data_IF_695701739068
#
_entry.id   IF_695701739068
#
_cell.length_a   1.000
_cell.length_b   1.000
_cell.length_c   1.000
_cell.angle_alpha   90.00
_cell.angle_beta   90.00
_cell.angle_gamma   90.00
#
_symmetry.space_group_name_H-M   'P 1'
#
loop_
_entity.id
_entity.type
_entity.pdbx_description
1 polymer ?
#
# COMPACT_ATOMS: atom_id res chain seq x y z
N UNK A 1 -13.52 86.25 13.02
CA UNK A 1 -13.90 84.30 12.88
C UNK A 1 -14.92 84.98 12.62
N UNK A 2 -15.00 84.43 11.10
CA UNK A 2 -16.48 84.33 10.10
C UNK A 2 -16.73 82.47 10.63
N UNK A 3 -17.63 82.42 11.13
CA UNK A 3 -18.16 80.94 11.27
C UNK A 3 -19.31 81.01 9.37
N UNK A 4 -18.66 79.78 9.08
CA UNK A 4 -19.18 79.97 7.67
C UNK A 4 -20.36 78.39 7.66
N UNK A 5 -21.01 79.06 7.43
CA UNK A 5 -22.51 78.02 7.96
C UNK A 5 -22.56 77.20 6.16
N UNK A 6 -22.40 76.20 6.14
CA UNK A 6 -22.67 75.46 5.45
C UNK A 6 -23.93 74.93 5.32
N UNK A 7 -24.70 75.55 4.52
CA UNK A 7 -26.42 75.03 4.67
C UNK A 7 -26.14 73.71 3.55
N UNK A 8 -26.24 72.61 3.69
CA UNK A 8 -26.18 71.42 2.70
C UNK A 8 -27.42 71.12 2.66
N UNK A 9 -27.54 71.59 0.78
CA UNK A 9 -29.17 71.31 0.64
C UNK A 9 -29.47 69.85 0.32
N UNK A 10 -30.34 68.96 0.84
CA UNK A 10 -30.79 67.62 0.67
C UNK A 10 -31.74 67.68 -0.37
N UNK A 11 -30.72 67.08 -1.59
CA UNK A 11 -31.13 66.88 -2.41
C UNK A 11 -32.02 65.28 -2.44
N UNK A 12 -33.13 65.35 -2.83
CA UNK A 12 -33.93 63.80 -3.11
C UNK A 12 -33.96 63.21 -4.06
N UNK A 13 -33.88 62.02 -3.93
CA UNK A 13 -33.42 60.78 -5.29
C UNK A 13 -34.46 60.70 -5.60
N UNK A 14 -34.36 60.85 -7.56
CA UNK A 14 -35.31 61.04 -8.30
C UNK A 14 -35.69 59.52 -8.30
N UNK A 15 -36.72 59.39 -8.67
CA UNK A 15 -37.85 57.41 -9.52
C UNK A 15 -37.23 57.31 -10.00
N UNK A 16 -36.39 57.86 -11.15
CA UNK A 16 -35.42 57.13 -12.38
C UNK A 16 -34.39 56.50 -11.43
N UNK A 17 -33.52 57.52 -10.76
CA UNK A 17 -32.45 56.97 -10.01
C UNK A 17 -32.35 55.89 -9.31
N UNK A 18 -33.38 55.66 -8.43
CA UNK A 18 -33.90 54.02 -7.65
C UNK A 18 -34.44 53.46 -8.46
N UNK A 19 -35.09 53.43 -9.13
CA UNK A 19 -35.02 52.46 -10.63
C UNK A 19 -33.56 51.98 -11.34
N UNK A 20 -32.90 53.07 -11.42
CA UNK A 20 -31.86 52.36 -12.13
C UNK A 20 -30.84 51.74 -11.53
N UNK A 21 -30.72 52.19 -9.98
CA UNK A 21 -30.00 51.08 -9.00
C UNK A 21 -30.39 49.92 -8.74
N UNK A 22 -31.69 49.69 -8.92
CA UNK A 22 -32.46 48.41 -8.75
C UNK A 22 -32.19 47.36 -9.78
N UNK A 23 -32.07 47.96 -11.04
CA UNK A 23 -31.95 47.23 -12.06
C UNK A 23 -30.38 46.46 -12.61
N UNK A 24 -29.65 47.58 -11.88
CA UNK A 24 -28.31 47.61 -11.72
C UNK A 24 -27.65 46.61 -10.59
N UNK A 25 -28.16 46.55 -9.78
CA UNK A 25 -27.95 45.81 -8.33
C UNK A 25 -28.51 44.27 -9.00
N UNK A 26 -29.32 44.20 -9.70
CA UNK A 26 -30.49 42.79 -10.13
C UNK A 26 -29.51 42.03 -10.83
N UNK A 27 -28.63 42.89 -11.72
CA UNK A 27 -27.71 42.43 -12.69
C UNK A 27 -26.75 42.03 -12.23
N UNK A 28 -25.88 42.63 -11.66
CA UNK A 28 -24.88 42.25 -10.35
C UNK A 28 -25.30 40.89 -9.58
N UNK A 29 -26.35 40.88 -9.36
CA UNK A 29 -26.75 39.72 -7.97
C UNK A 29 -26.46 38.65 -9.38
N UNK A 30 -27.31 38.64 -10.07
CA UNK A 30 -27.49 37.43 -11.27
C UNK A 30 -25.64 37.27 -11.53
N UNK A 31 -25.37 37.91 -12.09
CA UNK A 31 -24.02 37.40 -12.37
C UNK A 31 -22.81 36.71 -11.09
N UNK A 32 -23.01 37.17 -9.98
CA UNK A 32 -22.68 36.58 -8.58
C UNK A 32 -23.09 35.57 -8.16
N UNK A 33 -24.21 35.53 -8.40
CA UNK A 33 -25.38 34.30 -8.17
C UNK A 33 -24.49 32.95 -9.02
N UNK A 34 -24.64 33.07 -10.27
CA UNK A 34 -23.92 32.56 -11.80
C UNK A 34 -22.76 32.24 -11.54
N UNK A 35 -21.96 32.85 -11.14
CA UNK A 35 -20.53 32.71 -10.64
C UNK A 35 -20.16 31.52 -9.68
N UNK A 36 -21.14 32.35 -8.72
CA UNK A 36 -21.52 30.96 -7.09
C UNK A 36 -21.50 29.62 -7.20
N UNK A 37 -22.73 29.04 -8.57
CA UNK A 37 -23.42 28.23 -8.90
C UNK A 37 -22.11 27.22 -10.00
N UNK A 38 -21.73 28.14 -10.68
CA UNK A 38 -20.45 27.50 -11.51
C UNK A 38 -19.06 27.38 -10.90
N UNK A 39 -19.08 27.87 -9.90
CA UNK A 39 -17.71 27.55 -8.91
C UNK A 39 -18.15 26.65 -8.01
N UNK A 40 -19.02 26.58 -7.27
CA UNK A 40 -19.82 25.23 -6.30
C UNK A 40 -19.26 24.14 -7.38
N UNK A 41 -20.19 23.93 -8.65
CA UNK A 41 -20.34 22.94 -9.35
C UNK A 41 -18.68 22.35 -9.54
N UNK A 42 -18.03 22.90 -9.97
CA UNK A 42 -17.01 23.12 -10.26
C UNK A 42 -15.94 22.11 -9.24
N UNK A 43 -15.72 22.78 -8.66
CA UNK A 43 -15.10 22.86 -7.08
C UNK A 43 -16.15 21.14 -6.13
N UNK A 44 -17.35 21.02 -6.66
CA UNK A 44 -17.28 19.75 -6.24
C UNK A 44 -17.44 18.65 -7.38
N UNK A 45 -17.34 18.90 -8.74
CA UNK A 45 -16.45 17.77 -9.62
C UNK A 45 -14.83 17.61 -9.36
N UNK A 46 -14.51 18.92 -8.71
CA UNK A 46 -12.55 18.37 -8.43
C UNK A 46 -12.19 17.35 -7.22
N UNK A 47 -13.37 17.96 -6.15
CA UNK A 47 -13.28 16.67 -5.19
C UNK A 47 -14.01 15.23 -5.18
N UNK A 48 -14.60 15.41 -6.56
CA UNK A 48 -15.22 13.43 -6.14
C UNK A 48 -14.03 13.09 -7.17
N UNK A 49 -13.41 13.56 -8.32
CA UNK A 49 -12.24 13.21 -9.02
C UNK A 49 -10.82 12.82 -8.38
N UNK A 50 -10.93 14.25 -7.17
CA UNK A 50 -9.61 13.33 -6.25
C UNK A 50 -9.87 12.41 -5.34
N UNK A 51 -11.19 11.98 -4.87
CA UNK A 51 -11.80 10.81 -4.59
C UNK A 51 -11.65 10.04 -4.79
N UNK A 52 -12.07 9.79 -5.56
CA UNK A 52 -12.10 8.73 -6.96
C UNK A 52 -10.44 7.76 -7.51
N UNK A 53 -9.50 9.15 -7.52
CA UNK A 53 -8.50 8.92 -7.41
C UNK A 53 -7.38 8.32 -6.61
N UNK A 54 -7.84 8.50 -5.47
CA UNK A 54 -7.61 8.23 -4.09
C UNK A 54 -7.89 6.48 -3.72
N UNK A 55 -9.10 6.77 -4.46
CA UNK A 55 -9.76 5.15 -3.92
C UNK A 55 -8.91 4.43 -4.79
N UNK A 56 -9.29 4.11 -5.96
CA UNK A 56 -8.14 3.42 -7.07
C UNK A 56 -6.84 3.22 -6.43
N UNK A 57 -6.08 4.34 -6.34
CA UNK A 57 -4.13 4.46 -5.72
C UNK A 57 -4.74 3.52 -4.58
N UNK A 58 -5.43 3.25 -3.50
CA UNK A 58 -5.56 3.00 -2.43
C UNK A 58 -5.62 1.15 -3.00
N UNK A 59 -6.61 1.21 -3.67
CA UNK A 59 -6.98 -0.36 -4.38
C UNK A 59 -5.80 -0.90 -4.60
N UNK A 60 -5.35 0.16 -5.94
CA UNK A 60 -3.58 -0.45 -6.71
C UNK A 60 -2.79 -0.98 -5.55
N UNK A 61 -2.40 0.04 -4.62
CA UNK A 61 -1.38 -0.11 -3.65
C UNK A 61 -1.65 -1.37 -2.65
N UNK A 62 -2.84 -1.58 -2.38
CA UNK A 62 -3.09 -2.81 -1.49
C UNK A 62 -2.87 -4.37 -2.85
N UNK A 63 -3.46 -4.35 -3.67
CA UNK A 63 -2.84 -5.59 -4.73
C UNK A 63 -1.57 -5.83 -4.52
N UNK A 64 -0.95 -4.24 -5.30
CA UNK A 64 0.33 -3.97 -5.65
C UNK A 64 1.54 -4.79 -4.27
N UNK A 65 1.10 -4.80 -3.24
CA UNK A 65 1.76 -5.00 -1.64
C UNK A 65 1.61 -6.49 -1.88
N UNK A 66 0.47 -7.21 -2.08
CA UNK A 66 0.45 -8.74 -2.00
C UNK A 66 1.52 -9.03 -3.05
N UNK A 67 0.96 -8.76 -4.33
CA UNK A 67 2.13 -9.28 -5.81
C UNK A 67 3.47 -9.45 -5.42
N UNK A 68 3.91 -8.12 -4.81
CA UNK A 68 5.32 -7.68 -4.73
C UNK A 68 5.68 -8.86 -3.81
N UNK A 69 5.10 -9.34 -3.13
CA UNK A 69 5.50 -10.15 -2.26
C UNK A 69 4.87 -11.62 -1.95
N UNK A 70 4.60 -12.26 -3.56
CA UNK A 70 4.37 -12.98 -3.86
C UNK A 70 5.55 -14.44 -3.95
N UNK A 71 5.23 -15.74 -3.79
CA UNK A 71 6.12 -16.47 -3.54
C UNK A 71 6.20 -17.53 -4.17
N UNK A 72 6.89 -18.67 -4.57
CA UNK A 72 6.56 -20.18 -5.21
C UNK A 72 7.62 -20.68 -5.28
N UNK A 73 7.60 -21.91 -5.01
CA UNK A 73 8.43 -22.86 -4.90
C UNK A 73 9.16 -23.54 -6.62
N UNK A 74 10.32 -23.14 -6.38
CA UNK A 74 10.99 -23.97 -7.79
C UNK A 74 10.75 -25.44 -7.27
N UNK A 75 10.30 -26.23 -8.60
CA UNK A 75 10.16 -27.61 -8.68
C UNK A 75 11.17 -28.59 -9.51
N UNK A 76 11.28 -29.59 -8.73
CA UNK A 76 12.33 -30.38 -9.83
C UNK A 76 11.72 -30.41 -11.26
N UNK A 77 12.67 -30.30 -12.34
CA UNK A 77 12.05 -30.55 -13.52
C UNK A 77 11.53 -31.84 -13.70
N UNK A 78 11.90 -32.97 -13.85
CA UNK A 78 11.17 -34.40 -13.54
C UNK A 78 9.93 -34.40 -12.41
N UNK A 79 9.52 -33.33 -11.34
CA UNK A 79 8.43 -33.35 -10.75
C UNK A 79 7.22 -33.03 -11.12
N UNK A 80 6.20 -34.02 -11.02
CA UNK A 80 5.05 -33.55 -11.15
C UNK A 80 4.45 -32.10 -10.62
N UNK A 81 4.28 -31.30 -11.77
CA UNK A 81 3.86 -29.73 -10.99
C UNK A 81 2.55 -29.42 -9.59
N UNK A 82 2.12 -30.64 -9.94
CA UNK A 82 1.09 -30.53 -9.14
C UNK A 82 0.99 -30.63 -7.56
N UNK A 83 2.47 -31.07 -7.15
CA UNK A 83 2.97 -32.11 -6.21
C UNK A 83 3.35 -31.22 -5.15
N UNK A 84 3.15 -29.79 -5.55
CA UNK A 84 3.50 -28.63 -4.47
C UNK A 84 1.82 -28.13 -4.32
N UNK A 85 1.40 -27.87 -3.22
CA UNK A 85 0.20 -27.21 -3.37
C UNK A 85 0.04 -25.55 -3.63
N UNK A 86 1.50 -24.79 -3.83
CA UNK A 86 2.09 -23.81 -4.33
C UNK A 86 2.04 -23.45 -5.33
N UNK A 87 0.85 -23.03 -5.74
CA UNK A 87 0.77 -22.19 -7.34
C UNK A 87 0.45 -20.96 -7.29
N UNK A 88 0.82 -20.15 -8.69
CA UNK A 88 0.18 -18.66 -9.21
C UNK A 88 -0.43 -19.26 -10.45
N UNK A 89 -1.83 -18.61 -9.90
CA UNK A 89 -2.99 -18.85 -11.23
C UNK A 89 -3.99 -17.65 -11.46
N UNK A 90 -3.99 -17.32 -12.43
CA UNK A 90 -4.77 -16.08 -12.89
C UNK A 90 -5.55 -16.29 -14.28
N UNK A 91 -7.25 -15.96 -13.82
CA UNK A 91 -7.86 -16.70 -15.12
C UNK A 91 -8.47 -15.19 -15.38
N UNK A 92 -9.54 -15.64 -16.49
CA UNK A 92 -10.71 -14.26 -16.85
C UNK A 92 -11.72 -15.47 -16.58
N UNK A 93 -13.01 -14.39 -15.95
CA UNK A 93 -14.25 -15.66 -16.15
C UNK A 93 -15.33 -14.45 -17.31
N UNK A 94 -14.68 -12.92 -17.21
CA UNK A 94 -15.29 -12.03 -18.12
C UNK A 94 -14.78 -11.94 -18.63
N UNK A 95 -15.01 -11.00 -20.28
CA UNK A 95 -14.55 -10.83 -21.31
C UNK A 95 -13.53 -9.60 -21.34
N UNK A 96 -13.58 -9.06 -20.62
CA UNK A 96 -12.36 -8.18 -20.03
C UNK A 96 -10.85 -8.54 -20.84
N UNK A 97 -9.72 -7.76 -21.00
CA UNK A 97 -8.19 -7.96 -21.75
C UNK A 97 -7.55 -7.86 -20.46
N UNK A 98 -7.83 -9.00 -20.40
CA UNK A 98 -6.87 -9.60 -19.21
C UNK A 98 -7.68 -10.42 -17.55
N UNK A 99 -7.18 -11.06 -16.96
CA UNK A 99 -7.22 -11.91 -15.53
C UNK A 99 -7.65 -10.75 -14.62
N UNK A 100 -8.97 -11.20 -14.39
CA UNK A 100 -10.31 -10.59 -12.78
C UNK A 100 -10.08 -11.77 -12.13
N UNK A 101 -9.26 -12.25 -12.11
CA UNK A 101 -9.57 -12.93 -10.14
C UNK A 101 -7.67 -14.00 -10.77
N UNK A 102 -7.46 -13.73 -9.44
CA UNK A 102 -6.00 -14.29 -9.42
C UNK A 102 -5.76 -14.83 -7.95
N UNK A 103 -4.45 -15.89 -7.73
CA UNK A 103 -4.68 -16.54 -6.54
C UNK A 103 -3.33 -17.38 -6.34
N UNK A 104 -2.24 -17.00 -5.24
CA UNK A 104 -1.23 -17.12 -5.41
C UNK A 104 -0.63 -17.00 -3.42
N UNK A 105 0.22 -17.62 -3.61
CA UNK A 105 1.08 -17.33 -1.85
C UNK A 105 1.68 -16.25 -1.79
N UNK A 106 1.47 -15.66 -0.54
CA UNK A 106 2.47 -14.40 -0.09
C UNK A 106 3.16 -14.45 0.51
N UNK A 107 4.39 -13.42 1.61
CA UNK A 107 5.24 -13.37 2.30
C UNK A 107 4.04 -12.06 3.25
N UNK A 108 3.28 -11.22 3.09
CA UNK A 108 2.98 -10.19 3.37
C UNK A 108 1.95 -10.27 4.66
N UNK A 109 2.13 -11.40 5.55
CA UNK A 109 1.40 -11.53 6.89
C UNK A 109 2.75 -11.12 8.01
N UNK A 110 2.07 -10.15 8.80
CA UNK A 110 3.08 -10.42 10.23
C UNK A 110 1.61 -10.78 11.36
N UNK A 111 2.84 -11.82 11.80
CA UNK A 111 2.30 -12.47 13.00
C UNK A 111 1.96 -11.43 14.12
N UNK A 112 0.86 -11.70 14.69
CA UNK A 112 1.01 -10.77 15.53
C UNK A 112 1.77 -11.46 17.00
N UNK A 113 2.51 -10.70 17.50
CA UNK A 113 3.25 -11.33 18.85
C UNK A 113 2.22 -11.58 19.87
N UNK A 114 2.07 -13.00 21.02
CA UNK A 114 1.90 -13.15 21.58
C UNK A 114 1.69 -14.93 21.77
N UNK A 115 1.54 -15.76 21.00
CA UNK A 115 1.39 -17.07 21.14
C UNK A 115 1.61 -18.20 20.25
N UNK A 116 1.66 -17.84 18.76
CA UNK A 116 1.68 -18.77 17.81
C UNK A 116 2.66 -19.24 16.99
N UNK A 117 3.60 -20.46 16.39
CA UNK A 117 4.26 -20.16 15.65
C UNK A 117 3.58 -19.60 14.31
N UNK A 118 2.91 -19.06 13.88
CA UNK A 118 2.42 -18.58 12.81
C UNK A 118 3.53 -18.50 11.44
N UNK A 119 3.08 -18.80 10.77
CA UNK A 119 4.33 -18.23 8.93
C UNK A 119 3.93 -17.19 9.05
N UNK A 120 5.17 -16.45 8.50
CA UNK A 120 4.87 -15.06 7.41
C UNK A 120 4.33 -15.24 6.26
N UNK A 121 3.73 -16.56 5.52
CA UNK A 121 3.06 -17.37 4.46
C UNK A 121 1.67 -17.30 4.23
N UNK A 122 0.72 -16.63 3.92
CA UNK A 122 -0.71 -16.42 3.75
C UNK A 122 -0.71 -16.91 2.41
N UNK A 123 -2.01 -17.16 1.69
CA UNK A 123 -2.53 -17.58 0.64
C UNK A 123 -3.59 -16.54 0.09
N UNK A 124 -3.42 -15.91 -0.93
CA UNK A 124 -3.64 -14.56 -1.33
C UNK A 124 -5.18 -15.24 -2.73
N UNK A 125 -6.33 -14.55 -2.90
CA UNK A 125 -7.41 -14.38 -3.44
C UNK A 125 -7.67 -13.18 -3.96
N UNK A 126 -7.64 -12.66 -5.42
CA UNK A 126 -8.72 -11.73 -5.42
C UNK A 126 -9.81 -12.22 -6.65
N UNK A 127 -10.76 -11.71 -6.57
CA UNK A 127 -12.00 -11.99 -7.63
C UNK A 127 -12.96 -11.15 -7.65
N UNK A 128 -13.08 -10.82 -9.08
CA UNK A 128 -14.28 -10.29 -9.26
C UNK A 128 -15.50 -10.72 -9.38
N UNK A 129 -16.41 -9.80 -8.74
CA UNK A 129 -18.27 -10.39 -8.65
C UNK A 129 -19.18 -9.50 -9.54
N UNK A 130 -20.34 -9.31 -10.63
CA UNK A 130 -20.94 -8.73 -10.92
C UNK A 130 -22.09 -8.46 -9.83
N UNK A 131 -22.36 -6.94 -10.01
CA UNK A 131 -23.23 -6.39 -9.10
C UNK A 131 -24.83 -6.11 -9.89
N UNK A 132 -25.80 -6.18 -9.19
CA UNK A 132 -27.19 -6.32 -9.74
C UNK A 132 -27.44 -4.81 -10.31
N UNK A 133 -25.76 -3.45 -10.57
CA UNK A 133 -26.61 -1.85 -11.24
C UNK A 133 -25.04 -2.16 -12.33
N UNK A 134 -24.56 -3.20 -12.69
CA UNK A 134 -23.61 -3.94 -13.61
C UNK A 134 -22.31 -3.42 -13.71
N UNK A 135 -22.40 -2.70 -12.01
CA UNK A 135 -20.44 -2.76 -11.68
C UNK A 135 -20.33 -3.91 -11.04
N UNK A 136 -18.75 -4.05 -10.67
CA UNK A 136 -17.96 -4.96 -10.42
C UNK A 136 -17.49 -4.49 -8.87
N UNK A 137 -17.86 -5.83 -7.96
CA UNK A 137 -16.63 -5.57 -6.58
C UNK A 137 -15.54 -6.46 -6.31
N UNK A 138 -14.74 -5.80 -6.20
CA UNK A 138 -13.52 -6.86 -5.75
C UNK A 138 -13.27 -7.64 -4.55
N UNK A 139 -13.35 -8.53 -4.67
CA UNK A 139 -12.96 -9.59 -3.75
C UNK A 139 -11.52 -9.75 -3.22
N UNK A 140 -11.52 -10.37 -1.97
CA UNK A 140 -9.86 -10.37 -1.12
C UNK A 140 -9.99 -11.09 -0.62
N UNK A 141 -9.48 -12.74 -0.59
CA UNK A 141 -9.80 -13.61 0.31
C UNK A 141 -8.02 -13.74 0.78
N UNK A 142 -8.09 -14.31 2.35
CA UNK A 142 -6.70 -14.16 2.96
C UNK A 142 -6.95 -15.68 3.48
N UNK A 143 -5.66 -16.89 2.93
CA UNK A 143 -5.81 -18.06 4.29
C UNK A 143 -4.53 -17.79 4.92
N UNK A 144 -4.15 -17.84 6.07
CA UNK A 144 -3.02 -18.45 6.79
C UNK A 144 -2.81 -19.96 7.18
N UNK A 145 -3.96 -20.24 6.36
CA UNK A 145 -3.84 -21.90 6.46
C UNK A 145 -3.16 -22.62 5.33
N UNK A 146 -1.69 -22.68 5.10
CA UNK A 146 -1.44 -23.09 3.85
C UNK A 146 -2.13 -24.16 3.34
N UNK A 147 -2.41 -24.68 1.94
CA UNK A 147 -3.12 -26.09 1.78
C UNK A 147 -2.05 -26.99 1.56
N UNK A 148 -2.48 -28.22 2.27
CA UNK A 148 -1.74 -29.41 1.71
C UNK A 148 -1.48 -30.44 0.76
N UNK A 149 -2.85 -29.28 -0.23
CA UNK A 149 -2.64 -29.96 -1.82
C UNK A 149 -3.36 -29.35 -3.13
N UNK A 150 -3.03 -29.39 -3.76
CA UNK A 150 -3.33 -28.46 -4.98
C UNK A 150 -5.02 -28.55 -4.97
N UNK A 151 -5.47 -27.29 -4.88
CA UNK A 151 -6.84 -26.72 -5.13
C UNK A 151 -6.61 -25.74 -5.82
N UNK A 152 -6.84 -26.08 -7.28
CA UNK A 152 -7.32 -25.12 -8.43
C UNK A 152 -8.39 -23.81 -8.07
N UNK A 153 -9.24 -24.61 -7.50
CA UNK A 153 -10.98 -23.90 -7.03
C UNK A 153 -10.72 -22.63 -6.29
N UNK A 154 -11.78 -21.30 -6.90
CA UNK A 154 -10.94 -19.86 -6.19
C UNK A 154 -12.14 -20.46 -5.05
N UNK A 155 -11.97 -19.41 -3.97
CA UNK A 155 -12.67 -19.44 -2.89
C UNK A 155 -14.04 -19.02 -2.95
N UNK A 156 -14.93 -19.42 -2.13
CA UNK A 156 -16.09 -18.35 -2.55
C UNK A 156 -16.37 -17.50 -1.65
N UNK A 157 -17.45 -16.70 -2.49
CA UNK A 157 -17.70 -15.30 -2.28
C UNK A 157 -18.04 -15.09 -0.40
N UNK A 158 -18.83 -15.78 -0.01
CA UNK A 158 -19.33 -16.26 1.21
C UNK A 158 -18.50 -16.76 1.88
N UNK A 159 -17.31 -16.93 1.78
CA UNK A 159 -15.85 -17.59 3.14
C UNK A 159 -15.69 -16.29 3.94
N UNK A 160 -15.74 -16.43 5.37
CA UNK A 160 -15.46 -15.55 6.19
C UNK A 160 -14.28 -15.09 6.33
N UNK A 161 -13.06 -15.59 5.50
CA UNK A 161 -11.96 -15.13 4.70
C UNK A 161 -12.07 -14.08 4.02
N UNK A 162 -13.00 -13.84 2.96
CA UNK A 162 -13.50 -13.21 2.04
C UNK A 162 -13.93 -11.92 2.21
N UNK A 163 -13.75 -10.72 1.89
CA UNK A 163 -13.85 -9.49 2.10
C UNK A 163 -13.76 -8.52 0.99
N UNK A 164 -14.87 -7.40 1.01
CA UNK A 164 -14.63 -6.43 -0.40
C UNK A 164 -13.30 -5.31 -0.09
N UNK A 165 -12.90 -5.37 -0.76
CA UNK A 165 -11.56 -4.24 -1.21
C UNK A 165 -12.10 -2.64 -2.02
N UNK A 166 -12.97 -2.91 -3.00
CA UNK A 166 -13.61 -1.68 -4.11
C UNK A 166 -15.08 -2.65 -4.34
N UNK A 167 -15.49 -1.64 -4.76
CA UNK A 167 -17.14 -1.69 -4.93
C UNK A 167 -16.97 -0.02 -5.97
N UNK A 168 -18.19 -0.71 -6.97
CA UNK A 168 -18.31 0.38 -7.91
C UNK A 168 -16.91 0.28 -9.56
N UNK A 169 -16.85 -1.03 -9.63
CA UNK A 169 -15.90 -1.07 -10.56
C UNK A 169 -16.88 -1.11 -12.17
N UNK A 170 -16.36 -0.24 -13.00
CA UNK A 170 -16.20 -0.17 -14.43
C UNK A 170 -15.63 -1.77 -15.13
N UNK A 171 -14.31 -1.56 -14.84
CA UNK A 171 -13.56 -2.60 -15.18
C UNK A 171 -12.22 -3.10 -13.96
N UNK A 172 -11.99 -4.41 -14.18
CA UNK A 172 -10.47 -4.62 -13.70
C UNK A 172 -9.81 -5.94 -14.59
N UNK A 173 -8.65 -5.24 -14.64
CA UNK A 173 -7.94 -6.35 -15.81
C UNK A 173 -6.73 -6.75 -14.74
N UNK A 174 -5.62 -7.76 -15.14
CA UNK A 174 -4.78 -8.28 -14.90
C UNK A 174 -3.83 -8.43 -16.15
N UNK A 175 -2.80 -8.05 -16.97
CA UNK A 175 -1.83 -8.96 -17.38
C UNK A 175 -0.65 -9.34 -17.16
N UNK A 176 0.14 -10.13 -17.37
CA UNK A 176 1.34 -11.05 -16.82
C UNK A 176 2.52 -10.98 -17.80
N UNK A 177 3.65 -9.78 -17.82
CA UNK A 177 4.71 -9.87 -18.31
C UNK A 177 5.82 -11.39 -18.58
N UNK A 178 5.97 -12.12 -19.69
CA UNK A 178 6.52 -13.13 -19.68
C UNK A 178 7.75 -12.76 -19.71
N UNK A 179 8.83 -14.43 -19.69
CA UNK A 179 10.24 -14.23 -20.10
C UNK A 179 10.69 -13.85 -21.20
N UNK A 180 9.99 -13.90 -22.33
CA UNK A 180 10.53 -13.09 -23.50
C UNK A 180 10.02 -11.84 -24.01
N UNK A 181 9.48 -11.39 -22.89
CA UNK A 181 8.60 -10.12 -22.89
C UNK A 181 7.77 -9.76 -23.61
N UNK A 182 6.43 -10.91 -23.64
CA UNK A 182 5.35 -10.65 -24.14
C UNK A 182 3.95 -10.67 -22.61
N UNK A 183 3.26 -9.75 -22.98
CA UNK A 183 1.92 -9.59 -22.43
C UNK A 183 1.53 -10.62 -22.92
N UNK A 184 0.37 -11.53 -20.99
CA UNK A 184 -0.64 -12.41 -21.40
C UNK A 184 -1.45 -11.81 -20.42
N UNK A 185 -2.99 -12.52 -20.92
CA UNK A 185 -4.17 -12.45 -20.16
C UNK A 185 -4.03 -13.12 -19.02
N UNK A 186 -3.72 -14.68 -19.30
CA UNK A 186 -3.85 -15.28 -18.92
C UNK A 186 -2.30 -16.13 -17.75
N UNK A 187 -1.84 -16.49 -16.34
CA UNK A 187 -1.06 -17.26 -15.86
C UNK A 187 -1.12 -18.45 -14.97
N UNK A 188 -0.45 -19.61 -15.62
CA UNK A 188 -0.90 -20.75 -14.75
C UNK A 188 0.54 -21.47 -14.87
N UNK A 189 0.99 -21.40 -13.56
CA UNK A 189 2.23 -22.01 -13.03
C UNK A 189 2.03 -23.80 -12.89
N UNK A 190 1.22 -24.07 -13.01
CA UNK A 190 0.60 -25.80 -12.94
C UNK A 190 1.13 -26.41 -14.44
N UNK A 191 1.13 -25.42 -15.14
CA UNK A 191 1.66 -25.63 -16.99
C UNK A 191 2.65 -26.12 -16.25
N UNK A 192 3.13 -26.87 -17.49
CA UNK A 192 4.45 -27.52 -17.30
C UNK A 192 5.70 -26.62 -18.02
N UNK A 193 5.28 -25.75 -19.11
CA UNK A 193 6.00 -25.07 -19.16
C UNK A 193 6.35 -24.04 -18.58
N UNK A 194 5.57 -23.70 -17.47
CA UNK A 194 5.59 -22.39 -16.59
C UNK A 194 6.11 -22.74 -14.85
N UNK A 195 6.00 -24.22 -14.95
CA UNK A 195 6.00 -24.93 -14.02
C UNK A 195 7.19 -24.60 -13.00
N UNK A 196 6.74 -23.76 -11.90
CA UNK A 196 8.02 -23.02 -10.76
C UNK A 196 8.61 -21.80 -11.17
N UNK A 197 7.75 -21.05 -12.48
CA UNK A 197 7.69 -19.70 -12.64
C UNK A 197 6.43 -18.78 -12.46
N UNK A 198 6.98 -17.37 -12.28
CA UNK A 198 6.21 -15.98 -11.37
C UNK A 198 6.58 -15.64 -12.72
N UNK A 199 5.47 -14.41 -13.06
CA UNK A 199 5.61 -13.58 -14.51
C UNK A 199 6.58 -12.62 -13.73
N UNK A 200 7.35 -11.90 -15.20
CA UNK A 200 8.34 -10.63 -14.64
C UNK A 200 7.59 -9.31 -14.03
N UNK A 201 6.57 -9.44 -14.36
CA UNK A 201 5.72 -8.02 -14.45
C UNK A 201 4.24 -8.42 -14.32
N UNK A 202 3.72 -7.54 -13.43
CA UNK A 202 1.90 -7.41 -13.39
C UNK A 202 1.29 -5.93 -14.01
N UNK A 203 0.88 -6.19 -14.87
CA UNK A 203 0.19 -4.50 -15.00
C UNK A 203 -1.63 -5.06 -14.19
N UNK A 204 -1.39 -3.94 -13.50
CA UNK A 204 -3.37 -4.24 -13.20
C UNK A 204 -3.67 -2.75 -13.83
N UNK A 205 -4.97 -2.87 -13.74
CA UNK A 205 -5.91 -2.18 -14.60
C UNK A 205 -7.14 -1.82 -13.93
N UNK A 206 -7.62 -0.96 -13.43
CA UNK A 206 -9.36 -0.45 -13.15
C UNK A 206 -9.95 0.70 -13.47
N UNK A 207 -11.18 0.55 -13.53
CA UNK A 207 -11.71 1.81 -13.56
C UNK A 207 -12.97 2.05 -12.91
N UNK A 208 -13.11 3.19 -12.07
CA UNK A 208 -14.09 3.39 -11.49
C UNK A 208 -15.72 3.31 -12.14
N UNK A 209 -16.80 3.29 -11.71
CA UNK A 209 -18.05 3.05 -12.46
C UNK A 209 -18.07 5.51 -11.75
N UNK A 210 -18.54 5.55 -12.90
CA UNK A 210 -19.34 7.46 -12.43
C UNK A 210 -20.73 7.39 -12.12
N UNK A 211 -20.79 7.02 -10.82
CA UNK A 211 -22.84 7.75 -10.94
C UNK A 211 -23.30 9.34 -11.59
N UNK A 212 -22.40 9.12 -12.67
CA UNK A 212 -22.85 10.20 -13.35
C UNK A 212 -24.87 10.34 -14.15
N UNK A 213 -25.68 10.59 -13.29
CA UNK A 213 -26.70 11.06 -13.91
C UNK A 213 -27.01 12.14 -15.21
N UNK A 214 -26.53 11.83 -16.52
CA UNK A 214 -26.20 13.29 -17.45
C UNK A 214 -26.60 12.30 -18.77
N UNK A 215 -27.16 12.94 -19.78
CA UNK A 215 -27.71 12.56 -21.02
C UNK A 215 -26.55 11.63 -21.89
N UNK A 216 -27.05 10.96 -22.28
CA UNK A 216 -25.98 9.91 -23.21
C UNK A 216 -25.28 10.53 -23.94
N UNK A 217 -24.84 11.71 -24.48
CA UNK A 217 -23.98 12.24 -25.67
C UNK A 217 -22.97 12.96 -24.52
N UNK A 218 -22.58 12.74 -23.17
CA UNK A 218 -22.18 13.75 -22.09
C UNK A 218 -21.44 12.48 -20.88
N UNK A 219 -21.30 11.43 -21.18
CA UNK A 219 -21.03 10.43 -20.28
C UNK A 219 -19.85 10.48 -20.65
N UNK A 220 -18.70 10.88 -19.44
CA UNK A 220 -16.70 10.98 -19.75
C UNK A 220 -16.41 9.30 -19.43
N UNK A 221 -15.80 9.33 -20.52
CA UNK A 221 -15.31 7.59 -20.85
C UNK A 221 -14.48 7.23 -18.76
N UNK A 222 -14.99 6.13 -18.67
CA UNK A 222 -14.37 5.70 -16.87
C UNK A 222 -12.83 6.04 -16.90
N UNK A 223 -12.36 6.82 -15.63
CA UNK A 223 -10.59 6.92 -16.20
C UNK A 223 -10.10 5.18 -15.76
N UNK A 224 -9.24 5.45 -16.36
CA UNK A 224 -8.15 3.75 -16.57
C UNK A 224 -7.52 4.64 -15.75
N UNK A 225 -6.97 3.47 -14.18
CA UNK A 225 -6.00 3.93 -13.79
C UNK A 225 -5.11 2.33 -13.59
N UNK A 226 -4.00 2.33 -14.09
CA UNK A 226 -3.03 1.57 -14.11
C UNK A 226 -1.47 1.33 -13.40
N UNK A 227 -1.83 0.33 -12.86
CA UNK A 227 0.08 -0.21 -12.18
C UNK A 227 1.15 -1.21 -12.42
N UNK A 228 1.67 -0.57 -12.54
CA UNK A 228 3.00 -1.78 -13.20
C UNK A 228 3.79 -2.42 -12.09
N UNK A 229 3.91 -3.58 -12.02
CA UNK A 229 4.91 -4.29 -11.21
C UNK A 229 6.11 -5.05 -11.75
N UNK A 230 7.18 -4.69 -10.89
CA UNK A 230 7.91 -5.90 -11.60
C UNK A 230 8.76 -6.54 -10.17
N UNK A 231 8.03 -8.35 -10.73
CA UNK A 231 8.20 -9.19 -10.07
C UNK A 231 9.91 -9.30 -9.56
N UNK A 232 10.53 -9.13 -8.89
CA UNK A 232 11.66 -9.22 -8.33
C UNK A 232 12.14 -10.49 -7.65
N UNK A 233 11.14 -11.20 -7.00
CA UNK A 233 11.54 -12.47 -6.18
C UNK A 233 11.47 -13.26 -7.03
N UNK A 234 12.68 -14.18 -6.17
CA UNK A 234 13.42 -15.60 -7.05
C UNK A 234 12.60 -16.67 -6.42
N UNK A 235 12.37 -17.44 -7.36
CA UNK A 235 11.17 -18.39 -6.75
C UNK A 235 12.51 -19.37 -5.46
N UNK A 236 11.46 -19.60 -4.31
CA UNK A 236 12.34 -20.46 -3.15
C UNK A 236 13.04 -21.79 -3.87
N UNK A 237 14.13 -22.26 -4.16
CA UNK A 237 14.86 -23.39 -3.95
C UNK A 237 14.78 -23.91 -3.01
N UNK A 238 14.56 -24.84 -2.63
CA UNK A 238 15.09 -25.51 -0.89
C UNK A 238 16.17 -26.64 -1.21
N UNK A 239 16.61 -27.20 -2.36
CA UNK A 239 17.36 -27.66 -2.13
C UNK A 239 18.94 -26.97 -2.23
N UNK A 240 18.71 -25.80 -2.91
CA UNK A 240 20.01 -24.73 -2.88
C UNK A 240 20.23 -24.05 -1.55
N UNK A 241 18.87 -23.82 -1.17
CA UNK A 241 18.96 -23.42 0.61
C UNK A 241 19.05 -24.68 1.37
N UNK A 242 19.07 -25.74 1.27
CA UNK A 242 19.15 -27.06 2.51
C UNK A 242 21.23 -27.09 2.26
N UNK A 243 21.63 -27.59 1.03
CA UNK A 243 23.22 -27.49 0.51
C UNK A 243 23.93 -26.09 1.17
N UNK A 244 23.58 -24.64 1.12
CA UNK A 244 23.86 -23.61 1.34
C UNK A 244 23.80 -23.60 2.99
N UNK A 245 22.97 -24.18 3.85
CA UNK A 245 23.15 -24.79 5.21
C UNK A 245 24.04 -25.43 5.33
N UNK A 246 23.65 -26.98 4.88
CA UNK A 246 24.78 -27.93 5.50
C UNK A 246 25.98 -27.39 4.78
N UNK A 247 26.85 -26.99 3.71
CA UNK A 247 27.81 -25.74 3.93
C UNK A 247 28.09 -24.97 4.72
N UNK A 248 27.32 -23.88 5.51
CA UNK A 248 27.86 -23.13 6.59
C UNK A 248 28.05 -23.98 7.82
N UNK A 249 26.96 -25.40 8.01
CA UNK A 249 27.73 -25.92 9.10
C UNK A 249 28.84 -26.79 9.00
N UNK A 250 29.32 -27.11 7.50
CA UNK A 250 30.46 -28.06 7.68
C UNK A 250 31.83 -26.97 7.72
N UNK A 251 31.52 -25.83 6.86
CA UNK A 251 32.44 -24.81 6.25
C UNK A 251 33.43 -23.63 7.14
N UNK A 252 32.30 -23.72 8.96
CA UNK A 252 33.06 -22.86 9.59
C UNK A 252 34.23 -23.44 10.08
N UNK A 253 35.24 -22.08 10.15
CA UNK A 253 36.93 -22.59 10.33
C UNK A 253 36.67 -22.54 11.82
N UNK A 254 36.62 -23.80 12.25
CA UNK A 254 37.40 -23.84 13.73
C UNK A 254 38.76 -23.79 13.62
N UNK A 255 39.24 -22.06 13.80
CA UNK A 255 40.47 -21.64 13.71
C UNK A 255 40.59 -21.27 15.51
N UNK A 256 41.22 -22.51 15.99
CA UNK A 256 42.32 -22.79 16.70
C UNK A 256 42.42 -21.42 17.71
N UNK A 257 41.40 -21.46 18.84
CA UNK A 257 41.58 -20.64 19.87
C UNK A 257 42.33 -21.48 20.96
N UNK A 258 43.92 -21.91 20.51
CA UNK A 258 44.58 -22.07 21.53
C UNK A 258 45.82 -21.42 21.13
N UNK A 259 45.54 -20.57 22.34
CA UNK A 259 46.78 -19.97 22.96
C UNK A 259 46.38 -18.64 23.59
N UNK A 260 46.30 -18.24 24.96
CA UNK A 260 46.00 -17.28 25.67
C UNK A 260 45.93 -17.51 27.01
N UNK A 261 47.13 -18.22 27.88
CA UNK A 261 46.47 -18.19 28.96
C UNK A 261 46.35 -16.98 29.68
N UNK A 262 45.39 -15.83 30.61
CA UNK A 262 45.24 -15.29 30.76
C UNK A 262 44.17 -14.57 31.31
N UNK A 263 43.94 -14.84 32.63
CA UNK A 263 42.72 -14.85 33.67
C UNK A 263 41.84 -15.14 33.60
N UNK A 264 40.49 -15.99 34.13
CA UNK A 264 39.38 -16.66 34.32
C UNK A 264 39.06 -15.55 35.33
N UNK A 265 38.04 -14.57 34.94
CA UNK A 265 37.02 -13.88 35.19
C UNK A 265 36.06 -14.91 35.61
N UNK A 266 35.19 -14.98 36.91
CA UNK A 266 33.99 -15.68 36.87
C UNK A 266 33.23 -15.19 36.33
N UNK A 267 31.95 -15.82 35.04
CA UNK A 267 30.82 -15.55 35.31
C UNK A 267 30.12 -15.34 36.50
N UNK A 268 29.88 -14.53 37.16
CA UNK A 268 28.38 -14.96 38.10
C UNK A 268 27.39 -15.34 37.83
N UNK A 269 26.75 -16.24 38.23
CA UNK A 269 25.56 -17.36 38.03
C UNK A 269 24.68 -16.77 39.10
N UNK A 270 23.48 -16.29 38.74
CA UNK A 270 22.58 -15.78 40.11
C UNK A 270 21.79 -17.12 40.04
N UNK A 271 21.29 -17.24 41.74
CA UNK A 271 20.51 -18.35 42.35
C UNK A 271 19.39 -19.27 41.84
N UNK A 272 19.32 -18.70 40.51
CA UNK A 272 18.47 -19.57 39.57
C UNK A 272 19.24 -20.26 38.37
N UNK A 273 19.97 -20.12 37.85
CA UNK A 273 20.51 -20.89 36.71
C UNK A 273 19.86 -20.63 35.17
N UNK A 274 19.81 -19.49 35.07
CA UNK A 274 19.64 -18.71 33.61
C UNK A 274 20.44 -17.92 33.01
N UNK A 275 20.75 -17.82 32.27
CA UNK A 275 21.78 -17.35 31.67
C UNK A 275 21.36 -15.41 31.38
N UNK A 276 22.61 -14.39 31.26
CA UNK A 276 21.76 -13.34 31.96
C UNK A 276 21.92 -12.62 30.21
N UNK A 277 21.01 -12.72 29.38
CA UNK A 277 20.88 -12.67 27.72
C UNK A 277 20.41 -11.06 28.07
N UNK A 278 21.31 -10.35 27.78
CA UNK A 278 21.46 -8.85 27.59
C UNK A 278 20.28 -8.89 26.26
N UNK A 279 19.38 -8.16 26.88
CA UNK A 279 18.37 -8.33 26.04
C UNK A 279 18.22 -6.98 25.41
N UNK A 280 18.99 -6.75 24.87
CA UNK A 280 18.58 -4.78 24.01
C UNK A 280 17.70 -4.73 23.05
N UNK A 281 16.67 -4.40 23.86
CA UNK A 281 15.17 -4.02 24.07
C UNK A 281 15.22 -2.68 23.14
N UNK A 282 15.19 -2.84 21.84
CA UNK A 282 15.42 -1.91 20.43
C UNK A 282 14.39 -0.24 20.77
N UNK A 283 13.23 -1.25 21.54
CA UNK A 283 12.23 -0.21 21.63
C UNK A 283 11.88 0.72 23.45
N UNK A 284 12.69 0.63 24.28
CA UNK A 284 12.99 0.88 25.39
C UNK A 284 13.55 2.56 24.94
N UNK A 285 12.85 3.70 25.38
CA UNK A 285 13.12 4.74 25.20
C UNK A 285 13.61 5.86 26.03
N UNK A 286 14.05 4.97 26.80
CA UNK A 286 15.64 5.34 28.06
C UNK A 286 17.01 4.81 27.32
N UNK A 287 16.92 3.72 26.67
CA UNK A 287 18.13 3.33 26.00
C UNK A 287 18.77 4.34 25.24
N UNK A 288 20.41 4.77 25.02
CA UNK A 288 21.10 5.81 25.02
C UNK A 288 20.87 5.78 23.13
N UNK A 289 20.77 7.07 22.47
CA UNK A 289 20.37 6.36 21.19
C UNK A 289 22.21 6.81 20.65
N UNK A 290 21.82 6.08 19.26
CA UNK A 290 23.35 5.94 18.90
C UNK A 290 23.84 7.34 18.29
N UNK A 291 24.98 7.70 18.64
CA UNK A 291 25.62 9.06 17.93
C UNK A 291 25.20 9.21 16.67
N UNK A 292 24.41 10.37 15.92
CA UNK A 292 23.94 10.23 14.40
C UNK A 292 22.64 9.70 13.85
N UNK A 293 22.16 9.04 14.72
CA UNK A 293 20.74 8.24 14.66
C UNK A 293 19.72 9.29 14.63
N UNK A 294 18.92 9.08 13.91
CA UNK A 294 17.23 9.40 14.04
C UNK A 294 16.66 9.94 15.44
N UNK A 295 16.80 8.89 16.06
CA UNK A 295 16.77 9.27 17.26
C UNK A 295 16.96 10.10 18.35
N UNK A 296 18.68 10.06 18.61
CA UNK A 296 19.62 10.96 18.74
C UNK A 296 19.29 12.45 18.39
N UNK A 297 19.35 12.62 17.04
CA UNK A 297 19.06 13.79 16.90
C UNK A 297 17.58 14.74 17.15
N UNK A 298 16.49 13.77 17.09
CA UNK A 298 15.18 14.45 17.52
C UNK A 298 15.21 14.38 19.04
N UNK A 299 15.54 13.83 19.71
CA UNK A 299 15.71 13.81 21.45
C UNK A 299 16.21 15.03 21.53
N UNK A 300 17.53 15.53 20.85
CA UNK A 300 18.24 16.61 21.04
C UNK A 300 17.39 18.13 20.80
N UNK A 301 16.32 17.88 19.78
CA UNK A 301 15.94 19.01 18.84
C UNK A 301 14.16 18.93 18.78
N UNK A 302 13.57 18.43 20.23
CA UNK A 302 12.22 17.88 20.25
C UNK A 302 11.43 18.85 19.54
N UNK A 303 11.41 20.30 20.37
CA UNK A 303 10.51 21.26 20.19
C UNK A 303 10.88 21.54 18.51
N UNK A 304 11.63 21.65 17.57
CA UNK A 304 11.61 21.80 16.26
C UNK A 304 10.79 20.79 15.48
N UNK A 305 10.64 19.47 15.73
CA UNK A 305 10.28 17.99 15.31
C UNK A 305 8.73 18.74 15.55
N UNK A 306 8.36 18.44 16.97
CA UNK A 306 7.03 18.61 17.28
C UNK A 306 6.21 19.83 16.79
N UNK A 307 7.22 21.01 16.60
CA UNK A 307 6.48 21.94 15.53
C UNK A 307 6.15 21.61 14.62
N UNK A 308 7.38 21.26 13.89
CA UNK A 308 7.04 21.10 11.89
C UNK A 308 6.37 19.50 11.51
N UNK A 309 6.50 18.11 12.43
CA UNK A 309 5.30 17.02 12.09
C UNK A 309 4.68 16.79 13.59
N UNK A 310 4.49 17.59 14.65
CA UNK A 310 3.46 16.88 15.24
C UNK A 310 4.00 16.18 16.01
N UNK A 311 3.83 15.99 17.55
CA UNK A 311 4.26 15.10 18.49
C UNK A 311 3.92 13.34 18.27
N UNK A 312 2.87 12.97 17.85
CA UNK A 312 2.83 11.69 17.80
C UNK A 312 3.93 11.05 16.63
N UNK A 313 4.57 12.05 15.80
CA UNK A 313 5.85 11.38 14.74
C UNK A 313 6.87 11.78 14.75
N UNK A 314 7.32 12.69 16.01
CA UNK A 314 8.19 12.66 16.91
C UNK A 314 8.60 11.48 18.19
N UNK A 315 7.06 11.58 18.81
CA UNK A 315 7.57 9.97 19.68
C UNK A 315 8.00 8.94 18.50
N UNK A 316 7.50 8.19 17.90
CA UNK A 316 7.48 7.45 16.77
C UNK A 316 9.01 7.50 16.49
N UNK A 317 9.56 8.39 16.09
CA UNK A 317 10.69 8.64 15.57
C UNK A 317 12.35 8.76 16.38
N UNK A 318 11.77 9.40 17.59
CA UNK A 318 12.66 9.16 18.90
C UNK A 318 12.84 7.91 19.49
N UNK A 319 12.36 6.81 19.34
CA UNK A 319 12.76 5.45 19.52
C UNK A 319 13.38 4.45 17.88
N UNK A 320 13.70 5.38 17.04
CA UNK A 320 14.34 4.89 15.75
C UNK A 320 16.27 4.84 16.19
N UNK A 321 16.50 4.03 17.06
CA UNK A 321 17.87 3.64 17.53
C UNK A 321 19.11 3.59 16.70
N UNK A 322 18.52 2.77 15.28
CA UNK A 322 19.57 2.21 14.51
C UNK A 322 19.78 3.36 12.88
N UNK A 323 18.75 3.66 12.95
CA UNK A 323 18.71 4.42 11.66
C UNK A 323 19.38 5.80 11.07
N UNK A 324 19.87 6.23 10.50
CA UNK A 324 21.59 7.27 10.45
C UNK A 324 20.16 8.08 9.77
N UNK A 325 20.08 9.60 10.08
CA UNK A 325 19.41 10.75 9.76
C UNK A 325 19.79 10.57 8.02
N UNK A 326 20.87 10.71 7.17
CA UNK A 326 20.80 10.84 5.90
C UNK A 326 20.25 9.81 5.57
N UNK A 327 20.05 8.92 5.95
CA UNK A 327 18.94 7.20 5.27
C UNK A 327 17.11 7.59 5.75
N UNK A 328 16.76 8.25 6.32
CA UNK A 328 15.15 8.44 7.02
C UNK A 328 14.60 9.13 6.09
N UNK A 329 15.18 9.65 4.22
CA UNK A 329 13.93 10.12 3.23
C UNK A 329 13.11 11.10 4.00
N UNK A 330 13.54 11.76 5.39
CA UNK A 330 12.63 13.09 5.70
C UNK A 330 13.63 14.33 6.01
N UNK A 331 13.37 15.53 4.96
CA UNK A 331 14.27 16.35 5.25
C UNK A 331 14.49 16.79 6.93
N UNK A 332 15.77 16.26 7.81
CA UNK A 332 15.92 16.99 8.92
C UNK A 332 17.63 17.30 9.14
N UNK A 333 17.24 18.54 8.17
CA UNK A 333 18.62 19.41 7.64
C UNK A 333 19.00 20.33 9.01
N UNK A 334 18.38 20.71 10.18
CA UNK A 334 18.63 21.06 11.74
C UNK A 334 19.15 19.46 11.81
N UNK A 335 19.78 18.65 11.77
CA UNK A 335 20.59 17.56 12.73
C UNK A 335 21.80 17.49 12.23
N UNK A 336 22.12 18.53 11.00
CA UNK A 336 23.33 18.36 10.85
C UNK A 336 24.75 19.10 11.67
#
# INVERSE_FOLDING_TARGET
>A
MKATSQSSAVHGFTLLEVLAAIFLTSVITAFAVGFYINLSDSSSRATEVMREGIRATAVLNRIARDLDSATLMVKAEEADPLTHPWYFVAESDFAFDGADRIKFISRNHKPTASSTHTSDLIQVAYQTTPEEDETLSLYRWISPALPEGYDGSFPSLDDPQSFIVAEGLSSFSMQFLTSEGEWVEQWDSTQLERSGQLPMGIRINLSLSTEEEGPMDQLEEPRLYSRHLNLRNTPINLEQMLLAKMEAENGGPREARRGGLGNEEGIDLDGDGEPDVLSGDSNNPNSPAAPGSVADCIRKNWDQCSTRFGTANCSQWSTLSQSQVSSFGIDLSWCQ
#
